data_IF_365234185181
#
_entry.id   IF_365234185181
#
_cell.length_a   1.000
_cell.length_b   1.000
_cell.length_c   1.000
_cell.angle_alpha   90.00
_cell.angle_beta   90.00
_cell.angle_gamma   90.00
#
_symmetry.space_group_name_H-M   'P 1'
#
loop_
_entity.id
_entity.type
_entity.pdbx_description
1 polymer ?
#
# COMPACT_ATOMS: atom_id res chain seq x y z
N UNK A 1 -22.11 -2.67 -31.06
CA UNK A 1 -21.91 -3.61 -29.71
C UNK A 1 -21.22 -4.63 -29.63
N UNK A 2 -20.70 -4.99 -28.19
CA UNK A 2 -19.72 -5.63 -27.96
C UNK A 2 -20.44 -7.35 -28.11
N UNK A 3 -19.97 -8.38 -28.53
CA UNK A 3 -20.79 -9.49 -28.12
C UNK A 3 -20.82 -10.10 -26.84
N UNK A 4 -21.98 -10.64 -26.28
CA UNK A 4 -21.90 -11.39 -24.89
C UNK A 4 -20.68 -11.81 -24.48
N UNK A 5 -20.41 -13.08 -25.54
CA UNK A 5 -19.63 -13.90 -25.35
C UNK A 5 -18.04 -13.37 -24.91
N UNK A 6 -17.83 -12.77 -26.07
CA UNK A 6 -16.30 -11.55 -25.48
C UNK A 6 -16.38 -10.77 -24.12
N UNK A 7 -17.58 -10.14 -23.47
CA UNK A 7 -17.79 -10.07 -22.51
C UNK A 7 -17.72 -11.15 -20.91
N UNK A 8 -18.14 -11.98 -21.30
CA UNK A 8 -17.59 -13.48 -20.70
C UNK A 8 -16.51 -13.47 -20.64
N UNK A 9 -15.59 -14.11 -21.81
CA UNK A 9 -14.10 -14.13 -21.81
C UNK A 9 -13.22 -12.78 -21.18
N UNK A 10 -14.08 -11.31 -21.30
CA UNK A 10 -13.05 -10.23 -20.49
C UNK A 10 -12.96 -10.98 -19.25
N UNK A 11 -14.41 -10.87 -18.63
CA UNK A 11 -14.98 -11.32 -17.49
C UNK A 11 -13.85 -12.65 -16.42
N UNK A 12 -14.02 -13.77 -17.50
CA UNK A 12 -13.14 -14.83 -16.68
C UNK A 12 -11.75 -14.77 -16.93
N UNK A 13 -11.12 -13.65 -17.98
CA UNK A 13 -9.60 -13.54 -17.66
C UNK A 13 -9.34 -12.08 -16.35
N UNK A 14 -10.08 -11.35 -16.30
CA UNK A 14 -9.96 -10.23 -14.92
C UNK A 14 -10.04 -11.37 -13.95
N UNK A 15 -11.23 -12.29 -13.77
CA UNK A 15 -11.58 -13.14 -12.37
C UNK A 15 -9.77 -14.10 -12.15
N UNK A 16 -9.60 -14.47 -13.34
CA UNK A 16 -8.38 -14.99 -13.40
C UNK A 16 -7.05 -14.47 -13.09
N UNK A 17 -7.09 -13.35 -13.76
CA UNK A 17 -5.56 -12.34 -13.34
C UNK A 17 -6.06 -12.28 -11.80
N UNK A 18 -6.97 -11.54 -11.23
CA UNK A 18 -7.35 -11.43 -9.92
C UNK A 18 -6.90 -12.58 -9.05
N UNK A 19 -7.26 -13.83 -9.34
CA UNK A 19 -6.67 -15.43 -9.19
C UNK A 19 -4.92 -14.80 -8.88
N UNK A 20 -4.56 -14.90 -9.83
CA UNK A 20 -2.93 -15.00 -9.92
C UNK A 20 -2.45 -13.95 -9.36
N UNK A 21 -2.79 -12.32 -9.18
CA UNK A 21 -2.26 -11.73 -7.91
C UNK A 21 -2.46 -11.90 -7.25
N UNK A 22 -3.59 -12.51 -6.49
CA UNK A 22 -3.70 -13.00 -5.07
C UNK A 22 -2.69 -13.94 -4.77
N UNK A 23 -2.54 -14.97 -5.38
CA UNK A 23 -1.38 -15.80 -5.55
C UNK A 23 -0.25 -15.32 -5.02
N UNK A 24 0.57 -14.29 -5.91
CA UNK A 24 1.71 -13.49 -6.06
C UNK A 24 1.59 -12.74 -4.92
N UNK A 25 0.45 -11.67 -4.33
CA UNK A 25 0.79 -11.04 -3.60
C UNK A 25 0.33 -11.88 -2.04
N UNK A 26 0.30 -13.08 -1.80
CA UNK A 26 -0.14 -13.91 -0.54
C UNK A 26 1.57 -15.02 -0.44
N UNK A 27 2.34 -14.58 -1.86
CA UNK A 27 3.75 -15.60 -1.47
C UNK A 27 4.92 -14.44 -1.84
N UNK A 28 4.19 -12.92 -1.74
CA UNK A 28 5.10 -12.11 -1.14
C UNK A 28 6.25 -11.87 -2.30
N UNK A 29 5.49 -12.08 -3.16
CA UNK A 29 6.76 -12.43 -4.70
C UNK A 29 7.75 -10.72 -4.83
N UNK A 30 8.73 -10.58 -4.42
CA UNK A 30 9.20 -8.98 -4.31
C UNK A 30 9.17 -8.23 -5.64
N UNK A 31 9.36 -8.53 -6.80
CA UNK A 31 8.99 -8.00 -7.99
C UNK A 31 7.81 -7.72 -8.45
N UNK A 32 6.67 -8.33 -8.06
CA UNK A 32 5.21 -8.30 -7.85
C UNK A 32 5.15 -6.91 -6.93
N UNK A 33 5.51 -6.62 -5.73
CA UNK A 33 4.92 -5.71 -4.84
C UNK A 33 5.80 -4.79 -5.38
N UNK A 34 6.74 -4.94 -6.71
CA UNK A 34 7.19 -3.22 -6.26
C UNK A 34 6.64 -2.56 -8.38
N UNK A 35 5.72 -3.41 -8.96
CA UNK A 35 5.53 -2.86 -10.24
C UNK A 35 4.38 -2.10 -9.80
N UNK A 36 4.17 -1.42 -11.35
CA UNK A 36 2.87 -0.77 -11.29
C UNK A 36 2.74 1.31 -10.52
N UNK A 37 1.54 1.54 -10.39
CA UNK A 37 1.73 3.02 -9.98
C UNK A 37 1.89 2.87 -8.66
N UNK A 38 2.74 3.61 -7.70
CA UNK A 38 2.31 4.15 -6.23
C UNK A 38 1.72 4.91 -6.24
N UNK A 39 0.57 5.03 -5.26
CA UNK A 39 -0.70 5.91 -5.06
C UNK A 39 -0.59 6.51 -3.92
N UNK A 40 0.37 6.34 -2.76
CA UNK A 40 0.94 6.55 -1.89
C UNK A 40 2.38 6.01 -1.55
N UNK A 41 3.11 7.53 -1.46
CA UNK A 41 4.43 7.46 -0.80
C UNK A 41 5.26 8.59 0.05
N UNK A 42 6.01 7.83 0.94
CA UNK A 42 6.83 8.23 1.99
C UNK A 42 7.96 8.22 1.82
N UNK A 43 8.91 9.55 2.45
CA UNK A 43 10.47 8.72 2.59
C UNK A 43 10.35 9.47 3.95
N UNK A 44 11.25 8.63 4.72
CA UNK A 44 11.70 9.10 6.29
C UNK A 44 13.23 8.95 6.57
N UNK A 45 13.61 9.86 6.73
CA UNK A 45 14.83 9.77 6.81
C UNK A 45 15.68 9.73 8.37
N UNK A 46 17.08 8.86 8.25
CA UNK A 46 17.63 8.83 9.58
C UNK A 46 19.03 8.86 9.74
N UNK A 47 19.61 9.53 10.64
CA UNK A 47 21.26 9.60 10.75
C UNK A 47 22.05 8.26 11.19
N UNK A 48 21.14 6.99 11.42
CA UNK A 48 21.24 5.75 11.29
C UNK A 48 22.07 5.33 9.86
N UNK A 49 23.35 4.30 10.18
CA UNK A 49 23.72 3.60 9.27
C UNK A 49 22.59 2.54 8.10
N UNK A 50 23.01 2.17 6.85
CA UNK A 50 21.87 1.80 5.89
C UNK A 50 21.23 0.27 6.70
N UNK A 51 22.87 -0.26 7.15
CA UNK A 51 22.66 -1.72 8.12
C UNK A 51 21.68 -1.28 9.06
N UNK A 52 22.22 -0.43 10.52
CA UNK A 52 21.15 -0.57 11.16
C UNK A 52 19.74 -0.25 11.12
N UNK A 53 20.03 1.04 10.15
CA UNK A 53 18.17 1.16 10.24
C UNK A 53 17.84 -0.42 9.51
N UNK A 54 18.06 -1.59 8.54
CA UNK A 54 17.88 -2.50 8.16
C UNK A 54 17.59 -3.21 8.90
N UNK A 55 18.41 -3.04 9.99
CA UNK A 55 18.00 -3.71 11.41
C UNK A 55 16.62 -3.53 12.28
N UNK A 56 17.29 -2.24 12.55
CA UNK A 56 15.61 -1.68 13.17
C UNK A 56 14.20 -1.90 12.32
N UNK A 57 14.22 -1.49 11.15
CA UNK A 57 12.86 -2.18 10.39
C UNK A 57 12.56 -3.80 10.94
N UNK A 58 13.49 -4.07 10.45
CA UNK A 58 13.28 -5.97 10.70
C UNK A 58 13.36 -6.27 12.00
N UNK A 59 13.14 -5.46 13.51
CA UNK A 59 12.78 -5.63 14.51
C UNK A 59 11.80 -4.75 15.02
N UNK A 60 11.21 -4.10 14.14
CA UNK A 60 10.13 -3.29 14.68
C UNK A 60 8.62 -3.76 13.81
N UNK A 61 8.90 -4.49 12.75
CA UNK A 61 7.48 -5.21 12.13
C UNK A 61 6.94 -6.11 12.59
N UNK A 62 7.33 -6.97 13.96
CA UNK A 62 6.79 -7.68 15.17
C UNK A 62 6.17 -6.86 15.72
N UNK A 63 6.03 -5.70 15.89
CA UNK A 63 5.90 -4.40 16.76
C UNK A 63 5.03 -4.20 16.18
N UNK A 64 4.78 -3.51 15.29
CA UNK A 64 3.94 -2.90 14.31
C UNK A 64 2.96 -4.02 14.07
N UNK A 65 2.73 -5.26 14.61
CA UNK A 65 1.79 -6.54 14.32
C UNK A 65 2.08 -6.38 12.32
N UNK A 66 2.79 -6.64 11.88
CA UNK A 66 2.88 -6.65 10.50
C UNK A 66 3.74 -8.36 10.11
N UNK A 67 2.90 -8.84 9.08
CA UNK A 67 3.37 -10.01 8.69
C UNK A 67 4.10 -9.13 7.46
N UNK A 68 5.51 -9.39 7.25
CA UNK A 68 6.62 -9.42 6.33
C UNK A 68 7.73 -10.08 5.51
N UNK A 69 8.25 -10.37 4.56
CA UNK A 69 8.99 -10.52 3.85
C UNK A 69 10.15 -10.04 3.43
N UNK A 70 11.54 -10.08 3.84
CA UNK A 70 12.41 -9.42 3.27
C UNK A 70 13.25 -10.24 2.29
N UNK A 71 13.48 -9.67 1.35
CA UNK A 71 14.41 -9.26 0.14
C UNK A 71 15.66 -9.29 -0.44
N UNK A 72 16.59 -8.74 -0.99
CA UNK A 72 17.67 -8.51 -1.47
C UNK A 72 17.33 -6.32 -1.34
N UNK A 73 15.89 -6.09 -1.88
CA UNK A 73 15.77 -4.95 -2.11
C UNK A 73 14.96 -3.88 -1.35
N UNK A 74 14.33 -4.77 -0.16
CA UNK A 74 13.75 -4.27 0.72
C UNK A 74 12.57 -5.56 1.35
N UNK A 75 11.73 -4.71 1.86
CA UNK A 75 10.56 -5.66 2.70
C UNK A 75 8.99 -5.39 1.97
N UNK A 76 8.55 -6.90 1.91
CA UNK A 76 7.10 -6.73 0.99
C UNK A 76 6.01 -6.72 2.59
N UNK A 77 5.20 -5.88 3.11
CA UNK A 77 4.54 -5.92 3.99
C UNK A 77 3.48 -6.42 4.15
N UNK A 78 2.03 -6.91 4.91
CA UNK A 78 1.10 -7.13 5.12
C UNK A 78 0.64 -7.26 6.53
N UNK A 79 -0.38 -7.06 6.98
CA UNK A 79 -1.17 -7.31 8.37
C UNK A 79 -1.14 -8.80 8.90
N UNK A 80 -0.91 -9.13 9.76
CA UNK A 80 -0.99 -10.09 10.43
C UNK A 80 -2.22 -11.38 10.19
N UNK A 81 -3.50 -10.38 10.96
CA UNK A 81 -4.60 -11.05 11.19
C UNK A 81 -5.33 -10.87 10.11
N UNK A 82 -5.12 -10.19 9.03
CA UNK A 82 -6.02 -9.85 7.61
C UNK A 82 -6.58 -10.73 6.51
N UNK A 83 -6.85 -11.93 6.31
CA UNK A 83 -7.30 -12.65 5.36
C UNK A 83 -7.86 -11.85 4.43
N UNK A 84 -8.60 -10.28 4.84
CA UNK A 84 -9.31 -9.46 4.27
C UNK A 84 -8.20 -8.15 3.93
N UNK A 85 -6.82 -8.29 4.62
CA UNK A 85 -6.00 -7.08 4.06
C UNK A 85 -5.60 -7.52 2.43
N UNK A 86 -6.71 -8.06 1.69
CA UNK A 86 -6.41 -8.76 0.35
C UNK A 86 -5.81 -7.81 -0.58
N UNK A 87 -5.70 -6.50 -0.38
CA UNK A 87 -5.91 -5.35 -1.35
C UNK A 87 -4.76 -4.23 -1.26
N UNK A 88 -3.87 -3.79 -0.63
CA UNK A 88 -2.21 -3.16 -1.22
C UNK A 88 -1.26 -3.82 -0.37
N UNK A 89 -0.67 -4.05 -1.89
CA UNK A 89 0.98 -4.17 -1.83
C UNK A 89 1.68 -3.32 -1.10
N UNK A 90 2.06 -3.40 -0.45
CA UNK A 90 3.51 -2.61 0.51
C UNK A 90 4.49 -2.85 0.74
N UNK A 91 5.08 -2.10 0.23
CA UNK A 91 7.00 -2.11 0.17
C UNK A 91 7.45 -1.23 0.60
N UNK A 92 8.60 -1.12 1.32
CA UNK A 92 9.08 -0.82 2.81
C UNK A 92 10.76 -1.03 1.99
N UNK A 93 11.62 0.25 1.70
CA UNK A 93 12.50 0.06 1.11
C UNK A 93 13.51 1.37 2.04
N UNK A 94 14.88 0.66 2.17
CA UNK A 94 16.23 1.13 3.26
C UNK A 94 17.15 1.76 2.49
N UNK A 95 17.17 2.91 1.89
CA UNK A 95 17.90 3.46 0.61
C UNK A 95 19.00 4.04 1.20
N UNK A 96 20.47 4.78 0.67
CA UNK A 96 20.77 5.51 1.37
C UNK A 96 20.47 6.68 1.10
N UNK A 97 20.72 7.58 2.75
CA UNK A 97 20.46 8.99 2.72
C UNK A 97 21.37 9.76 2.68
N UNK A 98 21.37 10.87 2.15
CA UNK A 98 22.16 12.23 2.49
C UNK A 98 23.32 12.07 4.23
N UNK A 99 22.40 11.96 5.02
CA UNK A 99 22.76 12.08 6.50
C UNK A 99 22.68 10.74 7.10
N UNK A 100 22.93 9.49 6.33
CA UNK A 100 22.48 8.43 6.72
C UNK A 100 21.82 7.32 6.36
N UNK A 101 20.28 6.65 5.94
CA UNK A 101 19.87 6.34 5.73
C UNK A 101 18.33 6.97 5.51
N UNK A 102 17.66 6.59 4.30
CA UNK A 102 16.04 6.97 4.12
C UNK A 102 15.22 5.52 4.10
N UNK A 103 14.10 5.73 4.55
CA UNK A 103 13.04 4.74 4.79
C UNK A 103 11.92 5.14 3.50
N UNK A 104 12.20 4.53 2.03
CA UNK A 104 11.11 4.90 0.91
C UNK A 104 9.92 3.72 1.39
N UNK A 105 9.13 4.25 1.91
CA UNK A 105 7.19 3.48 2.17
C UNK A 105 6.45 3.71 0.82
N UNK A 106 6.35 2.81 0.49
CA UNK A 106 4.83 2.81 -1.23
C UNK A 106 3.82 1.76 -0.54
N UNK A 107 2.48 2.08 -1.19
CA UNK A 107 1.38 1.88 -1.11
C UNK A 107 1.14 1.42 -2.51
N UNK A 108 0.90 0.26 -2.96
CA UNK A 108 0.47 0.14 -4.70
C UNK A 108 -0.92 -0.64 -4.29
N UNK A 109 -1.97 -0.63 -5.56
CA UNK A 109 -3.01 -1.20 -5.54
C UNK A 109 -2.37 -2.57 -6.58
N UNK A 110 -3.81 -3.59 -6.43
CA UNK A 110 -3.68 -4.85 -7.65
C UNK A 110 -3.53 -4.24 -9.13
N UNK A 111 -2.95 -4.63 -9.72
CA UNK A 111 -2.78 -4.09 -11.43
C UNK A 111 -4.14 -4.64 -11.77
N UNK A 112 -4.64 -5.81 -11.29
CA UNK A 112 -6.28 -6.38 -11.91
C UNK A 112 -7.12 -5.55 -11.63
N UNK A 113 -7.25 -4.81 -10.45
CA UNK A 113 -8.28 -3.70 -10.00
C UNK A 113 -7.98 -2.68 -10.58
N UNK A 114 -6.66 -1.88 -11.43
CA UNK A 114 -6.80 -0.73 -12.38
C UNK A 114 -7.59 -0.84 -13.70
N UNK A 115 -7.04 -2.61 -14.11
CA UNK A 115 -7.41 -3.08 -15.57
C UNK A 115 -9.37 -2.87 -15.34
N UNK A 116 -10.10 -2.83 -14.35
CA UNK A 116 -11.43 -2.97 -13.90
C UNK A 116 -12.21 -1.87 -14.11
N UNK A 117 -11.72 -0.57 -13.62
CA UNK A 117 -12.19 0.69 -14.23
C UNK A 117 -12.39 0.76 -15.53
N UNK A 118 -11.95 0.47 -16.50
CA UNK A 118 -11.97 0.64 -17.90
C UNK A 118 -12.64 -0.63 -18.42
N UNK A 119 -13.15 -1.22 -18.34
CA UNK A 119 -14.35 -2.77 -18.43
C UNK A 119 -15.06 -2.51 -17.71
N UNK A 120 -15.53 -1.66 -16.80
CA UNK A 120 -16.72 -1.07 -16.39
C UNK A 120 -17.27 0.00 -17.12
N UNK A 121 -16.60 0.63 -17.48
CA UNK A 121 -17.04 1.69 -18.00
C UNK A 121 -17.61 0.83 -19.22
N UNK A 122 -17.33 0.46 -20.01
CA UNK A 122 -17.30 -0.62 -21.59
C UNK A 122 -18.73 -0.67 -20.95
N UNK A 123 -18.84 -2.02 -20.60
CA UNK A 123 -19.80 -2.36 -20.09
C UNK A 123 -21.23 -1.63 -19.54
N UNK A 124 -21.02 -1.14 -18.81
CA UNK A 124 -22.21 -0.32 -18.43
C UNK A 124 -22.92 0.33 -19.24
N UNK A 125 -22.13 1.26 -20.64
CA UNK A 125 -22.65 1.36 -21.42
C UNK A 125 -23.54 0.59 -23.02
N UNK A 126 -23.16 -0.78 -22.39
CA UNK A 126 -23.55 -1.51 -23.24
C UNK A 126 -25.27 -1.81 -23.13
N UNK A 127 -25.70 -1.86 -21.73
CA UNK A 127 -26.84 -2.23 -21.96
C UNK A 127 -27.17 -4.15 -21.12
N UNK A 128 -26.10 -4.83 -21.64
CA UNK A 128 -26.41 -6.57 -21.21
C UNK A 128 -26.17 -6.90 -19.89
N UNK A 129 -27.24 -7.56 -19.16
CA UNK A 129 -27.24 -8.54 -18.30
C UNK A 129 -26.85 -7.03 -16.59
N UNK A 130 -27.79 -6.47 -16.36
CA UNK A 130 -27.43 -5.41 -15.23
C UNK A 130 -27.64 -5.84 -13.79
N UNK A 131 -27.54 -7.67 -13.85
CA UNK A 131 -28.02 -7.76 -12.41
C UNK A 131 -26.54 -8.43 -12.10
N UNK A 132 -26.46 -9.79 -12.67
CA UNK A 132 -24.90 -10.18 -12.08
C UNK A 132 -24.04 -9.54 -12.06
N UNK A 133 -23.64 -8.64 -13.65
CA UNK A 133 -22.34 -7.56 -13.81
C UNK A 133 -22.43 -6.82 -12.97
N UNK A 134 -23.34 -5.68 -12.75
CA UNK A 134 -23.68 -5.21 -12.07
C UNK A 134 -23.60 -5.28 -10.50
N UNK A 135 -23.85 -6.34 -9.90
CA UNK A 135 -23.80 -6.43 -8.69
C UNK A 135 -22.37 -6.79 -8.21
N UNK A 136 -21.46 -7.95 -9.48
CA UNK A 136 -19.81 -8.22 -9.20
C UNK A 136 -19.27 -6.73 -9.29
N UNK A 137 -19.32 -6.07 -9.91
CA UNK A 137 -18.58 -4.68 -10.69
C UNK A 137 -18.82 -3.99 -9.28
N UNK A 138 -20.15 -4.12 -8.45
CA UNK A 138 -20.90 -2.77 -7.38
C UNK A 138 -20.46 -3.60 -6.47
N UNK A 139 -20.11 -4.79 -6.13
CA UNK A 139 -18.63 -5.50 -5.01
C UNK A 139 -17.64 -4.94 -5.09
N UNK A 140 -17.27 -5.30 -6.42
CA UNK A 140 -15.50 -4.35 -6.39
C UNK A 140 -15.32 -3.56 -6.51
N UNK A 141 -16.19 -2.56 -6.80
CA UNK A 141 -16.02 -1.14 -7.12
C UNK A 141 -16.62 -0.57 -5.47
N UNK A 142 -17.33 -1.10 -4.90
CA UNK A 142 -17.18 -1.38 -3.33
C UNK A 142 -16.56 -1.45 -2.42
N UNK A 143 -16.03 -2.43 -2.46
CA UNK A 143 -14.30 -3.02 -1.77
C UNK A 143 -13.53 -1.79 -2.55
N UNK A 144 -13.15 -0.97 -3.32
CA UNK A 144 -12.79 -0.46 -3.96
C UNK A 144 -13.01 1.15 -3.60
N UNK A 145 -14.17 1.64 -4.03
CA UNK A 145 -14.35 3.06 -3.24
C UNK A 145 -14.50 3.07 -1.77
N UNK A 146 -15.09 2.68 -1.13
CA UNK A 146 -15.03 2.55 0.32
C UNK A 146 -14.45 1.77 1.12
N UNK A 147 -13.93 0.27 1.12
CA UNK A 147 -12.48 -0.23 1.87
C UNK A 147 -11.43 0.33 1.17
N UNK A 148 -11.13 0.50 0.43
CA UNK A 148 -9.89 1.30 0.12
C UNK A 148 -9.11 2.23 0.70
N UNK A 149 -10.11 3.64 0.58
CA UNK A 149 -9.77 4.74 1.33
C UNK A 149 -9.62 4.51 2.96
N UNK A 150 -10.77 3.68 3.41
CA UNK A 150 -10.19 3.21 4.74
C UNK A 150 -9.07 1.98 4.81
N UNK A 151 -8.56 1.44 4.24
CA UNK A 151 -7.56 0.94 4.36
C UNK A 151 -6.32 2.08 3.67
N UNK A 152 -6.86 2.98 3.47
CA UNK A 152 -5.69 3.68 2.82
C UNK A 152 -4.97 4.80 4.11
N UNK A 153 -6.02 5.06 4.55
CA UNK A 153 -6.07 5.91 5.99
C UNK A 153 -5.63 5.13 7.36
N UNK A 154 -5.81 4.02 7.10
CA UNK A 154 -5.46 2.79 8.30
C UNK A 154 -3.94 2.24 8.03
N UNK A 155 -3.38 2.12 7.05
CA UNK A 155 -2.13 2.07 6.32
C UNK A 155 -1.15 2.81 6.60
N UNK A 156 -1.59 3.95 5.82
CA UNK A 156 -0.87 5.89 5.41
C UNK A 156 -0.97 6.34 6.64
N UNK A 157 -0.92 5.60 7.78
CA UNK A 157 -0.39 5.92 9.29
C UNK A 157 0.60 5.01 9.83
N UNK A 158 0.58 3.94 9.54
CA UNK A 158 1.38 2.86 10.13
C UNK A 158 1.89 3.14 11.48
N UNK A 159 1.11 3.79 12.43
CA UNK A 159 1.41 4.68 13.66
C UNK A 159 2.50 3.75 14.26
N UNK A 160 2.11 1.74 14.56
CA UNK A 160 2.80 1.45 15.21
C UNK A 160 4.70 0.84 14.76
N UNK A 161 4.84 1.22 13.46
CA UNK A 161 6.01 1.50 12.70
C UNK A 161 6.45 2.57 13.13
N UNK A 162 6.19 3.90 12.77
CA UNK A 162 6.70 4.95 13.58
C UNK A 162 6.75 4.96 14.70
N UNK A 163 6.16 4.43 15.98
CA UNK A 163 6.55 4.85 17.12
C UNK A 163 7.61 3.51 17.31
N UNK A 164 7.79 2.29 16.42
CA UNK A 164 9.00 1.61 17.07
C UNK A 164 10.22 1.81 16.43
N UNK A 165 10.03 2.76 15.19
CA UNK A 165 11.37 3.34 14.32
C UNK A 165 11.77 4.58 14.72
N UNK A 166 11.47 5.35 15.99
CA UNK A 166 11.39 6.44 16.48
C UNK A 166 12.57 6.52 17.40
N UNK A 167 13.48 5.35 17.75
CA UNK A 167 14.60 5.25 18.51
C UNK A 167 15.69 5.52 17.57
N UNK A 168 15.57 5.51 16.43
CA UNK A 168 16.62 5.56 15.31
C UNK A 168 16.40 6.60 14.86
N UNK A 169 15.04 7.73 15.46
CA UNK A 169 15.02 9.38 14.78
C UNK A 169 14.37 8.99 13.50
N UNK A 170 13.64 7.87 13.33
CA UNK A 170 12.66 8.69 12.33
C UNK A 170 11.71 9.45 13.26
N UNK A 171 11.17 10.34 12.26
CA UNK A 171 9.93 11.26 13.38
C UNK A 171 9.55 11.74 12.06
N UNK A 172 7.81 11.26 12.25
CA UNK A 172 6.89 11.46 11.45
C UNK A 172 5.95 11.78 11.67
N UNK A 173 5.36 13.35 11.22
CA UNK A 173 3.91 13.97 11.42
C UNK A 173 2.47 12.58 11.27
N UNK A 174 2.21 12.69 12.68
CA UNK A 174 0.91 11.42 13.12
C UNK A 174 -0.38 12.20 11.76
N UNK A 175 -0.63 13.02 11.55
CA UNK A 175 -1.70 13.72 10.87
C UNK A 175 -1.11 13.11 9.39
N UNK A 176 -0.48 13.86 8.60
CA UNK A 176 -0.17 13.83 7.14
C UNK A 176 0.80 12.39 6.79
N UNK A 177 2.00 12.48 7.41
CA UNK A 177 3.19 11.72 7.58
C UNK A 177 3.91 11.93 6.77
N UNK A 178 4.07 13.40 6.91
CA UNK A 178 5.65 14.47 6.13
C UNK A 178 6.80 13.50 7.42
N UNK A 179 7.55 13.97 6.66
CA UNK A 179 8.98 13.12 7.17
C UNK A 179 9.39 14.97 8.10
N UNK A 180 9.56 14.65 9.77
CA UNK A 180 9.84 15.43 10.02
C UNK A 180 11.78 15.58 10.57
N UNK A 181 12.31 15.14 10.06
CA UNK A 181 13.86 14.82 10.42
C UNK A 181 14.20 16.23 10.53
N UNK A 182 15.31 16.49 11.45
CA UNK A 182 15.95 17.67 11.92
C UNK A 182 14.55 18.70 12.28
N UNK A 183 13.29 18.56 12.21
CA UNK A 183 12.33 19.51 12.73
C UNK A 183 12.25 19.73 14.27
N UNK A 184 12.61 21.09 14.82
CA UNK A 184 12.60 20.95 16.35
C UNK A 184 11.19 20.55 17.26
N UNK A 185 11.41 19.54 18.00
CA UNK A 185 9.70 19.16 18.67
C UNK A 185 8.98 20.26 19.00
N UNK A 186 7.58 19.56 19.06
CA UNK A 186 6.92 20.82 19.38
C UNK A 186 6.45 21.66 18.22
N UNK A 187 7.24 21.77 17.31
CA UNK A 187 6.72 23.05 16.08
C UNK A 187 5.66 22.00 15.10
N UNK A 188 5.06 22.62 14.31
CA UNK A 188 3.75 22.68 13.64
C UNK A 188 4.10 21.87 12.24
N UNK A 189 3.64 20.73 11.63
CA UNK A 189 4.27 20.38 10.91
C UNK A 189 3.78 21.46 9.86
N UNK A 190 5.14 21.38 8.72
CA UNK A 190 4.96 22.51 7.56
C UNK A 190 4.15 22.40 6.66
N UNK A 191 3.59 20.62 6.45
CA UNK A 191 3.05 20.50 5.15
C UNK A 191 1.29 20.78 5.74
N UNK A 192 0.92 19.88 7.27
CA UNK A 192 -0.16 20.22 7.60
C UNK A 192 -0.65 21.02 8.34
N UNK A 193 0.29 22.03 8.81
CA UNK A 193 -0.27 22.96 10.20
C UNK A 193 -0.59 22.41 11.52
N UNK A 194 -0.70 20.89 11.85
CA UNK A 194 -0.71 20.63 13.02
C UNK A 194 0.09 20.02 13.94
N UNK A 195 0.07 20.66 15.08
CA UNK A 195 1.07 20.39 16.08
C UNK A 195 1.64 18.87 16.07
N UNK A 196 2.79 18.47 16.51
CA UNK A 196 2.97 17.13 16.53
C UNK A 196 2.20 16.89 18.46
N UNK A 197 1.40 15.56 18.68
CA UNK A 197 1.13 15.98 20.01
C UNK A 197 2.23 15.65 21.08
N UNK A 198 2.49 16.26 22.15
CA UNK A 198 3.54 16.20 23.03
C UNK A 198 4.18 14.65 23.42
#
# INVERSE_FOLDING_TARGET
MIPFSVLIAISLALIALLLVESVLYLARTGWYYRLGPALHAERWQTEVSLDAARAAVRDAMPLAKLSYREDDRGFCLRRHWAAMSAWPRISLRVEPGPDGAMLAYEVRPFITMAAFVPVFVVAAASGIMLAFFTVNIAVIAGIYLVFWPLELRTFGRLARLHDALAPIGVHVCRACGYDLFRQPRGQACPECGRHAPP
#
